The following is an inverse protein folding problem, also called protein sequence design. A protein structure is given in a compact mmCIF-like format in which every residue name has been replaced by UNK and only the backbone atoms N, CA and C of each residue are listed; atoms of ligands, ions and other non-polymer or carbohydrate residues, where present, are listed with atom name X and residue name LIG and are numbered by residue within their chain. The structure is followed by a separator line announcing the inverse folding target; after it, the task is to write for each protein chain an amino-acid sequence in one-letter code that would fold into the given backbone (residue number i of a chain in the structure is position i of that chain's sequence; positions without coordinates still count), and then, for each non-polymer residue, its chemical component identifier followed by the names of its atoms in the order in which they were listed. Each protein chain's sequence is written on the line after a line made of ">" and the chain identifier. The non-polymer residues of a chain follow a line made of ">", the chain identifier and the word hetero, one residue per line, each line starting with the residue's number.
data_IF_132314386864
#
_entry.id   IF_132314386864
#
_cell.length_a   1.000
_cell.length_b   1.000
_cell.length_c   1.000
_cell.angle_alpha   90.00
_cell.angle_beta   90.00
_cell.angle_gamma   90.00
#
_symmetry.space_group_name_H-M   'P 1'
#
loop_
_entity.id
_entity.type
_entity.pdbx_description
1 polymer ?
#
# COMPACT_ATOMS: atom_id res chain seq x y z
N UNK A 1 7.32 -19.90 4.44
CA UNK A 1 7.89 -19.96 3.35
C UNK A 1 9.02 -20.28 2.96
N UNK A 2 9.45 -21.11 1.68
CA UNK A 2 10.84 -21.07 1.35
C UNK A 2 11.74 -19.52 1.11
N UNK A 3 12.78 -19.64 1.81
CA UNK A 3 13.31 -17.89 1.45
C UNK A 3 13.90 -17.43 -0.50
N UNK A 4 13.83 -18.74 -0.85
CA UNK A 4 14.55 -17.94 -2.46
C UNK A 4 13.43 -18.25 -2.94
N UNK A 5 12.02 -18.79 -3.15
CA UNK A 5 11.44 -19.30 -4.11
C UNK A 5 9.89 -18.92 -3.33
N UNK A 6 8.92 -18.11 -3.75
CA UNK A 6 7.51 -18.09 -3.04
C UNK A 6 7.02 -17.09 -3.69
N UNK A 7 5.81 -16.70 -3.52
CA UNK A 7 4.88 -15.41 -4.24
C UNK A 7 4.60 -14.11 -3.53
N UNK A 8 5.43 -14.09 -2.31
CA UNK A 8 6.02 -12.67 -2.04
C UNK A 8 6.78 -11.97 -2.81
N UNK A 9 7.61 -12.61 -3.70
CA UNK A 9 8.45 -12.22 -3.84
C UNK A 9 8.89 -11.52 -5.90
N UNK A 10 9.36 -10.84 -6.19
CA UNK A 10 9.36 -10.07 -7.32
C UNK A 10 8.53 -10.93 -8.87
N UNK A 11 8.08 -10.10 -9.82
CA UNK A 11 7.67 -10.85 -10.68
C UNK A 11 7.77 -12.05 -11.26
N UNK A 12 9.41 -12.31 -11.82
CA UNK A 12 9.62 -13.15 -11.95
C UNK A 12 9.23 -14.44 -11.28
N UNK A 13 9.44 -14.46 -9.68
CA UNK A 13 8.52 -16.06 -8.78
C UNK A 13 7.14 -15.99 -9.09
N UNK A 14 6.46 -14.55 -9.34
CA UNK A 14 5.01 -14.72 -9.04
C UNK A 14 4.51 -15.30 -10.67
N UNK A 15 5.06 -15.00 -11.61
CA UNK A 15 4.78 -15.64 -12.86
C UNK A 15 5.10 -16.96 -13.05
N UNK A 16 6.20 -17.30 -12.91
CA UNK A 16 6.52 -18.85 -12.96
C UNK A 16 5.33 -19.79 -12.02
N UNK A 17 4.52 -19.03 -10.65
CA UNK A 17 3.93 -19.71 -9.87
C UNK A 17 2.49 -19.37 -10.13
N UNK A 18 1.64 -20.86 -9.77
CA UNK A 18 0.15 -21.24 -9.96
C UNK A 18 -0.52 -21.66 -8.91
N UNK A 19 -1.84 -22.26 -8.77
CA UNK A 19 -2.35 -22.89 -7.56
C UNK A 19 -1.92 -24.33 -8.42
N UNK A 20 -1.67 -25.37 -7.74
CA UNK A 20 -1.57 -26.36 -8.13
C UNK A 20 -3.40 -27.22 -8.37
N UNK A 21 -4.17 -27.10 -7.74
CA UNK A 21 -5.72 -27.32 -7.65
C UNK A 21 -6.12 -26.52 -9.05
N UNK A 22 -7.13 -26.54 -10.03
CA UNK A 22 -7.56 -25.59 -11.11
C UNK A 22 -8.84 -25.25 -10.42
N UNK A 23 -9.25 -24.25 -11.22
CA UNK A 23 -10.76 -24.16 -11.13
C UNK A 23 -11.69 -24.21 -12.23
N UNK A 24 -12.65 -24.33 -12.69
CA UNK A 24 -13.38 -23.96 -14.09
C UNK A 24 -13.70 -22.63 -14.33
N UNK A 25 -13.22 -21.74 -14.95
CA UNK A 25 -13.18 -20.04 -15.49
C UNK A 25 -14.78 -19.79 -14.35
N UNK A 26 -15.72 -20.17 -15.53
CA UNK A 26 -16.98 -20.19 -15.94
C UNK A 26 -17.29 -18.30 -16.50
N UNK A 27 -18.32 -17.93 -15.87
CA UNK A 27 -18.54 -16.62 -16.59
C UNK A 27 -17.78 -15.29 -16.31
N UNK A 28 -17.79 -15.46 -15.02
CA UNK A 28 -17.11 -14.12 -13.90
C UNK A 28 -15.34 -14.57 -14.19
N UNK A 29 -15.07 -15.71 -14.10
CA UNK A 29 -13.58 -15.99 -14.15
C UNK A 29 -13.00 -15.28 -15.18
N UNK A 30 -13.43 -15.74 -16.32
CA UNK A 30 -13.31 -15.20 -17.94
C UNK A 30 -12.94 -14.21 -17.89
N UNK A 31 -13.87 -13.38 -17.15
CA UNK A 31 -14.51 -11.33 -16.77
C UNK A 31 -12.97 -10.71 -16.46
N UNK A 32 -12.55 -11.87 -14.76
CA UNK A 32 -11.74 -11.61 -14.16
C UNK A 32 -10.65 -11.78 -14.74
N UNK A 33 -9.66 -12.65 -15.50
CA UNK A 33 -9.16 -13.10 -16.21
C UNK A 33 -8.43 -11.65 -16.97
N UNK A 34 -9.71 -11.36 -17.82
CA UNK A 34 -8.94 -10.45 -18.24
C UNK A 34 -8.41 -9.12 -17.70
N UNK A 35 -9.46 -8.55 -16.51
CA UNK A 35 -8.97 -7.53 -15.37
C UNK A 35 -7.88 -7.46 -15.28
N UNK A 36 -7.40 -9.02 -14.47
CA UNK A 36 -6.21 -9.15 -13.88
C UNK A 36 -4.83 -8.73 -15.16
N UNK A 37 -5.11 -9.19 -16.28
CA UNK A 37 -4.40 -9.18 -17.16
C UNK A 37 -3.99 -7.49 -17.53
N UNK A 38 -5.37 -6.91 -17.50
CA UNK A 38 -5.39 -5.18 -17.89
C UNK A 38 -4.55 -4.90 -16.88
N UNK A 39 -4.41 -5.06 -15.26
CA UNK A 39 -4.06 -4.91 -14.10
C UNK A 39 -2.18 -4.86 -14.29
N UNK A 40 -1.85 -6.12 -14.62
CA UNK A 40 -0.96 -6.50 -14.75
C UNK A 40 -0.06 -5.63 -15.91
N UNK A 41 -0.99 -5.20 -16.74
CA UNK A 41 -0.28 -4.72 -18.31
C UNK A 41 0.23 -3.16 -17.29
N UNK A 42 -0.68 -2.51 -16.72
CA UNK A 42 -0.54 -0.85 -15.98
C UNK A 42 -0.82 -0.08 -17.20
N UNK A 43 0.15 1.08 -16.63
CA UNK A 43 0.58 2.04 -17.59
C UNK A 43 -0.76 2.96 -17.21
N UNK A 44 -1.38 3.21 -16.21
CA UNK A 44 -2.86 4.24 -16.60
C UNK A 44 -4.03 2.98 -16.73
N UNK A 45 -4.23 2.08 -17.31
CA UNK A 45 -4.73 0.59 -17.35
C UNK A 45 -5.59 0.43 -16.29
N UNK A 46 -5.14 0.36 -14.98
CA UNK A 46 -5.37 0.01 -13.92
C UNK A 46 -6.07 0.69 -13.12
N UNK A 47 -6.48 2.50 -14.14
CA UNK A 47 -7.07 3.43 -13.36
C UNK A 47 -8.40 3.89 -14.53
N UNK A 48 -8.46 3.17 -15.28
CA UNK A 48 -9.71 2.51 -15.88
C UNK A 48 -10.76 2.02 -15.16
N UNK A 49 -12.06 1.94 -15.34
CA UNK A 49 -13.20 1.27 -15.27
C UNK A 49 -13.19 -0.52 -15.48
N UNK A 50 -13.67 -1.25 -14.92
CA UNK A 50 -13.78 -2.18 -15.43
C UNK A 50 -14.33 -2.70 -16.65
N UNK A 51 -14.92 -1.47 -17.20
CA UNK A 51 -15.28 -2.21 -18.82
C UNK A 51 -14.48 -1.20 -19.45
N UNK A 52 -13.61 -0.21 -19.21
CA UNK A 52 -12.61 0.24 -19.86
C UNK A 52 -11.13 -1.09 -20.01
N UNK A 53 -11.28 -1.11 -18.67
CA UNK A 53 -10.21 -2.60 -18.77
C UNK A 53 -10.61 -3.62 -19.45
N UNK A 54 -11.43 -4.48 -19.51
CA UNK A 54 -12.06 -5.18 -20.57
C UNK A 54 -12.08 -4.64 -22.06
N UNK A 55 -12.27 -3.46 -21.98
CA UNK A 55 -12.17 -2.79 -23.52
C UNK A 55 -10.49 -2.88 -24.19
N UNK A 56 -9.64 -2.09 -23.27
CA UNK A 56 -8.43 -2.76 -23.76
C UNK A 56 -7.90 -4.29 -23.76
N UNK A 57 -8.32 -5.29 -23.30
CA UNK A 57 -7.68 -6.09 -23.56
C UNK A 57 -8.53 -6.97 -24.86
N UNK A 58 -9.63 -6.49 -25.03
CA UNK A 58 -10.31 -6.77 -26.20
C UNK A 58 -9.92 -6.29 -27.58
N UNK A 59 -9.34 -4.90 -27.30
CA UNK A 59 -8.24 -4.53 -28.58
C UNK A 59 -7.54 -4.90 -28.50
N UNK A 60 -6.67 -5.75 -27.71
CA UNK A 60 -4.83 -6.29 -27.88
C UNK A 60 -5.17 -7.71 -27.89
N UNK A 61 -6.26 -8.26 -28.43
CA UNK A 61 -6.37 -9.87 -28.44
C UNK A 61 -5.77 -10.04 -28.86
N UNK A 62 -5.21 -9.79 -30.99
CA UNK A 62 -4.35 -10.29 -31.49
C UNK A 62 -2.86 -10.34 -30.96
N UNK A 63 -2.21 -9.52 -30.12
CA UNK A 63 -1.37 -9.46 -29.20
C UNK A 63 -1.08 -10.22 -28.23
N UNK A 64 -2.02 -10.76 -27.74
CA UNK A 64 -2.18 -11.14 -26.40
C UNK A 64 -2.13 -13.04 -27.19
N UNK A 65 -2.84 -13.34 -28.60
CA UNK A 65 -2.09 -14.68 -28.81
C UNK A 65 -1.09 -14.48 -29.39
N UNK A 66 -0.38 -13.71 -29.88
CA UNK A 66 1.11 -13.66 -30.83
C UNK A 66 1.48 -13.69 -29.18
N UNK A 67 1.46 -12.97 -27.79
CA UNK A 67 2.79 -13.46 -26.88
C UNK A 67 2.22 -14.91 -26.24
N UNK A 68 1.16 -15.04 -26.31
CA UNK A 68 0.97 -16.62 -25.76
C UNK A 68 1.38 -17.91 -26.77
N UNK A 69 1.66 -17.55 -28.29
CA UNK A 69 1.84 -18.37 -28.94
C UNK A 69 3.47 -18.37 -29.86
N UNK A 70 4.20 -16.71 -29.20
CA UNK A 70 5.33 -17.12 -29.91
C UNK A 70 5.91 -15.71 -29.01
N UNK A 71 6.11 -16.33 -27.74
CA UNK A 71 6.74 -15.42 -26.79
C UNK A 71 7.89 -14.81 -26.76
N UNK A 72 8.79 -15.28 -27.58
CA UNK A 72 10.21 -15.14 -27.60
C UNK A 72 10.26 -14.25 -29.31
N UNK A 73 9.98 -14.43 -30.57
CA UNK A 73 10.03 -14.21 -31.64
C UNK A 73 8.98 -13.54 -32.54
N UNK A 74 7.76 -12.96 -31.44
CA UNK A 74 6.69 -12.77 -32.15
C UNK A 74 7.32 -11.10 -31.55
N UNK A 75 5.79 -10.81 -31.75
CA UNK A 75 6.12 -8.91 -31.23
C UNK A 75 6.52 -8.55 -29.74
N UNK A 76 6.22 -9.35 -28.95
CA UNK A 76 6.80 -9.69 -27.59
C UNK A 76 5.85 -8.41 -27.02
N UNK A 77 4.41 -7.84 -27.24
CA UNK A 77 3.73 -7.01 -26.88
C UNK A 77 3.91 -7.19 -24.77
N UNK A 78 4.15 -8.56 -24.45
CA UNK A 78 3.96 -9.15 -22.95
C UNK A 78 5.08 -8.03 -22.31
N UNK A 79 6.24 -7.85 -23.22
CA UNK A 79 7.50 -6.91 -22.12
C UNK A 79 7.43 -5.43 -21.93
N UNK A 80 6.24 -4.70 -22.14
CA UNK A 80 5.80 -3.82 -22.40
C UNK A 80 5.19 -3.19 -21.47
N UNK A 81 4.27 -4.30 -20.45
CA UNK A 81 3.61 -4.90 -19.34
C UNK A 81 4.55 -3.93 -18.15
N UNK A 82 4.13 -3.95 -16.81
CA UNK A 82 4.96 -3.13 -15.94
C UNK A 82 5.31 -4.70 -15.03
N UNK A 83 4.59 -5.72 -14.95
CA UNK A 83 4.79 -6.63 -14.43
C UNK A 83 4.77 -8.21 -15.88
N UNK A 84 6.35 -8.26 -16.33
CA UNK A 84 6.53 -8.45 -17.68
C UNK A 84 5.75 -10.42 -17.70
N UNK A 85 6.50 -10.93 -17.21
CA UNK A 85 5.76 -12.03 -16.43
C UNK A 85 4.62 -12.90 -16.14
N UNK A 86 4.15 -12.38 -15.12
CA UNK A 86 2.64 -12.33 -14.97
C UNK A 86 2.07 -11.83 -16.05
N UNK A 87 2.46 -11.12 -16.76
CA UNK A 87 1.37 -10.62 -17.97
C UNK A 87 1.37 -11.63 -18.84
N UNK A 88 2.80 -12.52 -19.44
CA UNK A 88 2.38 -13.46 -20.09
C UNK A 88 2.09 -14.90 -19.57
N UNK A 89 1.87 -15.46 -18.39
CA UNK A 89 1.32 -16.28 -18.08
C UNK A 89 -0.38 -16.02 -18.43
N UNK A 90 -0.99 -14.63 -18.23
CA UNK A 90 -2.32 -14.50 -17.91
C UNK A 90 -2.16 -14.16 -19.67
N UNK A 91 -1.51 -13.85 -20.30
CA UNK A 91 -1.73 -14.60 -21.96
C UNK A 91 -1.61 -15.62 -22.74
N UNK A 92 -0.98 -16.41 -21.96
CA UNK A 92 -1.33 -17.77 -22.12
C UNK A 92 -2.43 -18.54 -21.74
N UNK A 93 -2.70 -18.10 -19.96
CA UNK A 93 -4.17 -18.45 -19.65
C UNK A 93 -5.43 -17.97 -20.52
N UNK A 94 -5.45 -16.75 -20.77
CA UNK A 94 -6.68 -16.37 -21.69
C UNK A 94 -6.78 -16.85 -22.91
N UNK A 95 -5.58 -17.00 -23.62
CA UNK A 95 -5.77 -17.50 -24.84
C UNK A 95 -5.58 -19.06 -25.21
N UNK A 96 -5.60 -19.40 -24.32
CA UNK A 96 -6.47 -21.14 -23.79
C UNK A 96 -7.14 -21.21 -23.73
N UNK A 97 -8.30 -19.65 -22.95
CA UNK A 97 -9.48 -20.15 -22.72
C UNK A 97 -10.28 -19.71 -24.04
N UNK A 98 -9.83 -18.67 -24.88
CA UNK A 98 -10.52 -18.25 -25.91
C UNK A 98 -10.58 -19.54 -27.44
N UNK A 99 -9.35 -19.59 -27.52
CA UNK A 99 -9.49 -20.73 -28.13
C UNK A 99 -10.05 -22.38 -28.13
N UNK A 100 -10.49 -22.16 -27.18
CA UNK A 100 -11.18 -23.39 -26.33
C UNK A 100 -12.94 -23.24 -27.07
N UNK A 101 -13.87 -24.29 -27.66
CA UNK A 101 -15.07 -23.61 -27.59
C UNK A 101 -15.83 -24.09 -26.71
N UNK A 102 -15.37 -23.77 -25.36
CA UNK A 102 -16.21 -24.02 -24.42
C UNK A 102 -15.32 -22.97 -23.36
N UNK A 103 -15.11 -21.80 -23.30
CA UNK A 103 -14.68 -21.08 -22.90
C UNK A 103 -14.60 -21.05 -21.12
N UNK A 104 -15.58 -20.74 -20.80
CA UNK A 104 -15.91 -20.88 -19.22
C UNK A 104 -15.98 -22.45 -18.71
N UNK A 105 -15.38 -23.27 -19.27
CA UNK A 105 -15.22 -24.27 -18.34
C UNK A 105 -13.87 -24.87 -18.46
N UNK A 106 -13.12 -24.35 -19.09
CA UNK A 106 -11.41 -24.20 -19.38
C UNK A 106 -11.05 -24.17 -17.66
N UNK A 107 -9.82 -25.10 -17.44
CA UNK A 107 -9.62 -25.10 -16.12
C UNK A 107 -8.66 -23.98 -15.96
N UNK A 108 -8.63 -23.12 -15.13
CA UNK A 108 -7.61 -21.88 -14.74
C UNK A 108 -6.77 -21.91 -13.61
N UNK A 109 -5.62 -22.56 -13.56
CA UNK A 109 -4.63 -22.24 -12.12
C UNK A 109 -4.29 -21.02 -11.70
N UNK A 110 -4.19 -19.88 -12.75
CA UNK A 110 -3.74 -18.60 -12.51
C UNK A 110 -4.17 -17.93 -11.36
N UNK A 111 -3.67 -17.75 -9.89
CA UNK A 111 -4.32 -16.84 -9.07
C UNK A 111 -4.34 -15.41 -9.70
N UNK A 112 -5.41 -14.47 -9.46
CA UNK A 112 -5.92 -13.28 -9.95
C UNK A 112 -5.91 -12.72 -8.23
N UNK A 113 -5.21 -11.47 -8.74
CA UNK A 113 -4.93 -10.29 -7.44
C UNK A 113 -6.17 -9.45 -6.95
N UNK A 114 -6.36 -9.02 -6.20
CA UNK A 114 -7.02 -7.68 -5.45
C UNK A 114 -6.11 -7.27 -4.60
N UNK A 115 -5.79 -5.87 -5.49
CA UNK A 115 -4.91 -4.87 -4.35
C UNK A 115 -5.45 -3.67 -3.35
N UNK A 116 -4.98 -3.63 -2.62
CA UNK A 116 -5.72 -2.62 -1.73
C UNK A 116 -5.11 -1.06 -2.37
N UNK A 117 -5.70 -0.43 -2.26
CA UNK A 117 -5.75 0.90 -2.78
C UNK A 117 -5.14 2.06 -1.63
N UNK A 118 -3.96 1.84 -1.63
CA UNK A 118 -3.21 2.30 -0.25
C UNK A 118 -3.49 1.92 0.73
N UNK A 119 -3.59 0.79 1.25
CA UNK A 119 -4.33 0.25 2.20
C UNK A 119 -4.08 0.38 3.52
N UNK A 120 -2.92 0.89 4.25
CA UNK A 120 -2.79 1.88 5.35
C UNK A 120 -3.17 3.57 5.44
N UNK A 121 -3.91 3.81 4.57
CA UNK A 121 -4.36 4.82 4.79
C UNK A 121 -6.20 4.48 4.68
N UNK A 122 -6.33 3.15 3.84
CA UNK A 122 -7.66 2.61 4.10
C UNK A 122 -7.85 2.25 5.71
N UNK A 123 -7.31 1.75 6.21
CA UNK A 123 -7.60 1.61 7.46
C UNK A 123 -7.23 2.61 8.27
N UNK A 124 -6.69 3.77 8.11
CA UNK A 124 -6.53 4.81 9.02
C UNK A 124 -7.70 5.47 8.45
N UNK A 125 -8.44 5.73 7.64
CA UNK A 125 -9.49 6.92 7.04
C UNK A 125 -11.21 5.58 7.62
N UNK A 126 -11.00 3.99 7.68
CA UNK A 126 -11.66 3.51 8.73
C UNK A 126 -11.89 3.45 10.37
N UNK A 127 -10.85 3.91 10.76
CA UNK A 127 -10.30 4.55 11.71
C UNK A 127 -11.02 5.79 12.53
N UNK A 128 -10.74 6.83 11.40
CA UNK A 128 -10.71 7.97 11.41
C UNK A 128 -12.66 8.10 11.33
N UNK A 129 -13.01 7.28 10.34
CA UNK A 129 -14.92 7.84 9.79
C UNK A 129 -14.41 8.93 9.44
N UNK A 130 -13.81 9.63 8.71
CA UNK A 130 -13.53 10.80 7.64
C UNK A 130 -13.86 10.24 6.31
N UNK A 131 -15.14 10.87 5.65
CA UNK A 131 -15.87 10.63 4.89
C UNK A 131 -14.98 11.35 3.36
N UNK A 132 -14.35 12.54 3.45
CA UNK A 132 -12.91 12.54 2.15
C UNK A 132 -12.14 11.95 1.94
N UNK A 133 -11.30 11.13 3.05
CA UNK A 133 -10.11 10.47 2.95
C UNK A 133 -10.65 8.88 3.10
N UNK A 134 -12.25 8.48 3.38
CA UNK A 134 -12.89 7.69 2.90
C UNK A 134 -12.90 7.45 1.60
N UNK A 135 -13.43 8.03 0.58
CA UNK A 135 -13.64 8.27 -0.78
C UNK A 135 -12.18 8.44 -1.31
N UNK A 136 -10.90 9.33 -1.28
CA UNK A 136 -9.48 9.42 -1.56
C UNK A 136 -8.76 7.78 -1.47
N UNK A 137 -9.25 6.66 -0.80
CA UNK A 137 -8.96 5.72 -1.04
C UNK A 137 -9.75 4.66 -0.96
N UNK A 138 -10.92 4.60 -1.66
CA UNK A 138 -11.89 3.74 -2.14
C UNK A 138 -12.66 2.77 -1.04
N UNK A 139 -12.75 3.69 -0.20
CA UNK A 139 -13.83 2.55 0.60
C UNK A 139 -15.16 3.06 0.14
N UNK A 140 -15.78 4.37 -0.33
CA UNK A 140 -16.24 5.01 -1.23
C UNK A 140 -17.08 4.32 -2.64
N UNK A 141 -18.39 3.49 -3.11
CA UNK A 141 -17.72 3.03 -4.20
C UNK A 141 -17.65 4.54 -5.30
N UNK A 142 -17.62 4.26 -7.03
CA UNK A 142 -17.33 5.34 -7.48
C UNK A 142 -17.22 4.67 -9.31
N UNK A 143 -17.42 5.53 -9.81
CA UNK A 143 -17.19 4.72 -11.66
C UNK A 143 -16.17 4.22 -11.96
N UNK A 144 -14.84 4.76 -11.28
CA UNK A 144 -13.49 4.58 -11.71
C UNK A 144 -12.95 4.50 -10.41
N UNK A 145 -11.71 3.81 -10.24
CA UNK A 145 -10.48 3.67 -9.34
C UNK A 145 -10.25 5.10 -8.83
N UNK A 146 -10.43 5.92 -7.56
CA UNK A 146 -9.86 6.79 -7.30
C UNK A 146 -8.19 6.65 -6.59
N UNK A 147 -7.09 7.83 -7.25
CA UNK A 147 -5.93 7.64 -7.76
C UNK A 147 -5.80 8.91 -6.68
N UNK A 148 -5.59 8.57 -5.65
CA UNK A 148 -5.08 9.35 -4.22
C UNK A 148 -3.55 9.68 -4.41
N UNK A 149 -2.45 9.24 -5.10
CA UNK A 149 -1.10 9.77 -5.96
C UNK A 149 -1.36 10.80 -7.08
N UNK A 150 -2.44 10.87 -7.60
CA UNK A 150 -2.90 11.76 -8.58
C UNK A 150 -3.43 13.32 -8.02
N UNK A 151 -4.36 12.53 -7.33
CA UNK A 151 -4.49 14.00 -5.98
C UNK A 151 -3.60 14.76 -5.54
N UNK A 152 -2.69 13.97 -4.85
CA UNK A 152 -1.86 14.38 -4.09
C UNK A 152 -0.79 15.05 -5.01
N UNK A 153 -0.34 14.75 -6.16
CA UNK A 153 -0.02 15.41 -6.80
C UNK A 153 0.01 16.31 -7.61
N UNK A 154 -1.59 16.67 -7.85
CA UNK A 154 -2.16 17.90 -8.48
C UNK A 154 -2.31 19.01 -7.07
N UNK A 155 -2.78 18.47 -6.08
CA UNK A 155 -2.42 19.70 -4.95
C UNK A 155 -0.94 20.10 -4.59
N UNK A 156 0.16 19.09 -4.59
CA UNK A 156 1.38 19.37 -4.78
C UNK A 156 1.84 20.58 -5.74
N UNK A 157 1.58 20.32 -6.89
CA UNK A 157 1.18 20.83 -8.32
C UNK A 157 0.84 22.56 -8.09
N UNK A 158 -0.32 22.36 -7.60
CA UNK A 158 -1.52 23.90 -7.11
C UNK A 158 -0.37 24.79 -6.11
N UNK A 159 0.22 23.83 -5.06
CA UNK A 159 1.26 25.04 -3.93
C UNK A 159 2.31 25.28 -4.88
N UNK A 160 3.04 24.69 -6.04
CA UNK A 160 4.50 24.59 -6.30
C UNK A 160 4.49 25.98 -7.25
N UNK A 161 2.99 25.91 -7.75
CA UNK A 161 2.63 26.87 -9.12
C UNK A 161 2.12 28.05 -8.32
N UNK A 162 1.68 28.42 -6.90
CA UNK A 162 1.80 29.52 -6.59
C UNK A 162 2.67 30.04 -5.96
N UNK A 163 3.43 29.11 -5.51
CA UNK A 163 4.44 30.00 -4.56
C UNK A 163 5.73 30.11 -6.10
N UNK A 164 5.64 29.23 -7.12
CA UNK A 164 6.66 30.15 -8.33
C UNK A 164 6.10 31.33 -8.48
N UNK A 165 4.53 31.73 -8.54
CA UNK A 165 4.24 33.03 -8.18
C UNK A 165 4.94 34.27 -8.12
N UNK A 166 5.50 33.75 -6.58
CA UNK A 166 5.70 34.86 -5.54
C UNK A 166 7.31 35.60 -6.09
N UNK A 167 7.97 36.48 -5.19
CA UNK A 167 8.84 37.43 -5.66
C UNK A 167 10.04 36.13 -4.84
N UNK A 168 10.78 35.76 -5.93
CA UNK A 168 11.85 35.38 -4.89
C UNK A 168 13.21 36.07 -3.82
N UNK A 169 13.10 37.07 -3.51
CA UNK A 169 13.56 38.26 -2.62
C UNK A 169 12.29 38.26 -1.24
N UNK A 170 11.34 37.52 -1.70
CA UNK A 170 10.56 37.66 0.08
C UNK A 170 10.29 36.21 -0.18
N UNK A 171 10.24 35.30 -0.93
CA UNK A 171 10.08 33.76 -0.95
C UNK A 171 11.46 33.08 -1.46
N UNK A 172 11.87 32.46 -0.44
CA UNK A 172 13.13 31.95 -1.14
C UNK A 172 12.53 30.61 -1.69
N UNK A 173 11.39 29.52 -1.58
CA UNK A 173 11.42 28.82 -2.31
C UNK A 173 10.64 29.25 -3.82
N UNK A 174 10.24 30.30 -3.91
CA UNK A 174 9.75 30.81 -5.41
C UNK A 174 10.71 30.08 -6.19
N UNK A 175 11.66 29.91 -6.29
CA UNK A 175 13.17 29.39 -7.12
C UNK A 175 12.76 27.97 -7.50
N UNK A 176 12.86 27.39 -6.29
CA UNK A 176 12.85 26.10 -6.02
C UNK A 176 11.13 25.31 -7.09
N UNK A 177 10.41 26.39 -7.06
CA UNK A 177 8.75 26.08 -6.76
C UNK A 177 8.67 26.14 -8.54
N UNK A 178 9.65 27.28 -9.41
CA UNK A 178 9.52 27.27 -11.05
C UNK A 178 10.39 26.46 -11.42
N UNK A 179 11.52 25.81 -10.70
CA UNK A 179 12.09 24.63 -11.31
C UNK A 179 11.61 22.97 -11.13
N UNK A 180 10.41 22.81 -10.63
CA UNK A 180 10.33 21.86 -9.65
C UNK A 180 8.53 21.95 -10.62
N UNK A 181 7.54 23.13 -10.47
CA UNK A 181 6.21 22.78 -11.14
C UNK A 181 5.85 21.81 -12.17
N UNK A 182 7.03 22.24 -13.30
CA UNK A 182 6.56 20.98 -14.51
C UNK A 182 7.50 19.66 -14.42
N UNK A 183 7.70 19.44 -13.12
CA UNK A 183 8.48 17.98 -12.89
C UNK A 183 7.28 16.85 -11.54
N UNK A 184 6.78 17.76 -11.12
CA UNK A 184 5.53 17.26 -10.38
C UNK A 184 4.72 15.88 -11.42
N UNK A 185 4.72 14.63 -10.80
CA UNK A 185 3.60 13.81 -11.24
C UNK A 185 3.76 12.58 -10.52
N UNK A 186 2.55 12.17 -10.89
CA UNK A 186 1.90 11.15 -9.64
C UNK A 186 3.18 9.93 -9.49
N UNK A 187 4.48 9.87 -10.47
CA UNK A 187 5.61 9.11 -10.32
C UNK A 187 5.93 9.28 -9.10
N UNK A 188 6.31 11.02 -9.12
CA UNK A 188 7.34 11.49 -8.11
C UNK A 188 6.79 11.38 -6.88
N UNK A 189 5.42 11.39 -6.46
CA UNK A 189 4.93 12.03 -5.04
C UNK A 189 4.50 10.10 -4.86
N UNK A 190 4.35 9.32 -5.84
CA UNK A 190 3.48 7.98 -5.13
C UNK A 190 4.61 7.06 -4.22
N UNK A 191 5.93 6.94 -4.18
CA UNK A 191 6.63 6.55 -3.06
C UNK A 191 6.81 7.56 -1.69
N UNK A 192 6.88 8.13 -1.58
CA UNK A 192 6.79 9.33 -0.50
C UNK A 192 5.52 9.08 0.43
N UNK A 193 4.08 9.29 -0.49
CA UNK A 193 2.90 8.85 0.06
C UNK A 193 2.61 7.70 0.35
N UNK A 194 2.71 6.79 -0.23
CA UNK A 194 2.44 5.24 0.43
C UNK A 194 3.53 4.64 1.24
N UNK A 195 4.44 5.47 1.87
CA UNK A 195 5.73 5.11 2.40
C UNK A 195 5.34 6.10 4.11
N UNK A 196 4.55 6.95 4.02
CA UNK A 196 4.34 8.11 4.83
C UNK A 196 3.33 7.42 6.15
N UNK A 197 2.47 6.85 5.93
CA UNK A 197 1.99 5.83 6.79
C UNK A 197 2.70 5.09 7.51
N UNK A 198 3.36 4.44 7.00
CA UNK A 198 4.48 3.29 7.33
C UNK A 198 5.73 4.40 8.21
N UNK A 199 5.29 5.68 8.78
CA UNK A 199 6.14 5.87 9.64
C UNK A 199 7.49 6.61 8.57
N UNK A 200 7.78 6.77 7.57
CA UNK A 200 8.39 7.20 6.71
C UNK A 200 8.25 8.95 7.64
N UNK A 201 10.07 9.54 7.91
CA UNK A 201 9.81 10.45 8.47
C UNK A 201 10.45 11.43 6.96
N UNK A 202 10.43 12.87 7.46
CA UNK A 202 10.72 14.29 6.47
C UNK A 202 12.17 13.32 5.65
N UNK A 203 13.04 13.06 6.50
CA UNK A 203 14.38 12.99 5.78
C UNK A 203 14.02 11.36 5.12
N UNK A 204 13.28 10.58 4.96
CA UNK A 204 13.11 9.22 4.44
C UNK A 204 12.41 10.05 2.94
N UNK A 205 11.22 10.46 3.20
CA UNK A 205 10.24 11.64 2.16
C UNK A 205 11.46 12.04 1.77
N UNK A 206 12.30 12.71 1.77
CA UNK A 206 13.28 13.95 1.28
C UNK A 206 13.84 12.37 -0.21
N UNK A 207 14.84 11.74 0.27
CA UNK A 207 15.40 10.99 -0.01
C UNK A 207 14.55 9.82 -1.59
N UNK A 208 13.14 9.57 -0.74
CA UNK A 208 12.73 9.06 -1.97
C UNK A 208 12.67 9.87 -2.86
N UNK A 209 11.85 11.15 -3.00
CA UNK A 209 12.02 12.11 -3.66
C UNK A 209 12.60 12.38 -4.85
N UNK A 210 14.48 12.49 -3.80
CA UNK A 210 15.40 12.98 -4.57
C UNK A 210 16.06 12.10 -5.45
N UNK A 211 16.11 10.65 -5.29
CA UNK A 211 15.92 9.93 -6.34
C UNK A 211 15.19 9.22 -7.68
N UNK A 212 13.71 10.05 -7.26
CA UNK A 212 12.99 10.33 -8.06
C UNK A 212 13.38 11.39 -9.26
N UNK A 213 13.90 12.53 -8.66
CA UNK A 213 14.42 13.74 -9.45
C UNK A 213 15.61 13.48 -9.83
N UNK A 214 16.25 12.53 -9.71
CA UNK A 214 17.55 12.04 -10.03
C UNK A 214 17.61 11.05 -11.60
N UNK A 215 16.54 10.26 -11.52
CA UNK A 215 15.90 9.17 -12.22
C UNK A 215 15.25 10.27 -13.56
N UNK A 216 15.12 11.50 -13.46
CA UNK A 216 14.18 12.70 -14.19
C UNK A 216 15.69 13.14 -15.00
N UNK A 217 17.11 13.43 -14.73
CA UNK A 217 18.37 13.89 -15.03
C UNK A 217 18.13 15.60 -15.46
N UNK A 218 16.65 16.09 -14.67
CA UNK A 218 16.76 17.48 -15.11
C UNK A 218 17.32 18.71 -14.44
N UNK A 219 18.08 18.23 -13.01
CA UNK A 219 18.86 18.68 -12.34
C UNK A 219 20.35 18.01 -11.95
N UNK A 220 21.34 19.06 -12.67
CA UNK A 220 22.55 18.32 -12.41
C UNK A 220 23.14 18.85 -11.58
N UNK A 221 23.07 20.03 -10.98
CA UNK A 221 23.39 20.54 -10.01
C UNK A 221 23.29 19.79 -8.23
N UNK A 222 23.89 18.78 -7.69
CA UNK A 222 23.46 17.69 -6.82
C UNK A 222 23.28 18.81 -5.24
N UNK A 223 23.64 20.68 -5.34
CA UNK A 223 22.88 20.96 -4.19
C UNK A 223 21.50 21.36 -4.15
N UNK A 224 21.82 21.49 -5.87
CA UNK A 224 20.30 22.35 -5.81
C UNK A 224 19.38 21.46 -6.15
N UNK A 225 19.99 19.84 -6.24
CA UNK A 225 19.15 18.94 -6.51
C UNK A 225 18.58 18.10 -4.40
N UNK A 226 19.25 18.55 -3.93
CA UNK A 226 18.88 18.33 -2.96
C UNK A 226 17.88 19.45 -2.03
N UNK A 227 18.67 20.54 -2.02
CA UNK A 227 17.26 21.13 -1.93
C UNK A 227 15.69 21.51 -2.39
N UNK A 228 15.79 21.18 -3.93
CA UNK A 228 14.45 20.87 -4.56
C UNK A 228 13.80 19.76 -4.16
N UNK A 229 14.51 18.72 -3.75
CA UNK A 229 13.71 17.21 -3.08
C UNK A 229 13.64 17.93 -2.04
N UNK A 230 14.17 18.90 -1.00
CA UNK A 230 13.84 18.97 0.44
C UNK A 230 12.59 19.86 0.49
N UNK A 231 12.47 21.02 -0.40
CA UNK A 231 11.34 21.91 -0.93
C UNK A 231 10.15 20.62 -1.33
N UNK A 232 10.33 19.73 -2.11
CA UNK A 232 8.96 19.24 -2.55
C UNK A 232 8.59 18.19 -1.65
N UNK A 233 9.84 17.66 -0.74
CA UNK A 233 9.02 16.70 0.36
C UNK A 233 8.02 17.40 1.46
N UNK A 234 8.65 18.71 1.42
CA UNK A 234 7.80 19.71 2.64
C UNK A 234 6.05 19.75 1.84
N UNK A 235 6.12 20.08 0.69
CA UNK A 235 5.05 20.45 -0.10
C UNK A 235 4.14 19.30 0.15
N UNK A 236 4.57 18.16 -0.64
CA UNK A 236 4.00 16.51 -0.70
C UNK A 236 3.52 16.38 1.00
N UNK A 237 4.08 16.33 1.50
CA UNK A 237 3.53 15.75 3.29
C UNK A 237 3.01 16.96 3.74
N UNK A 238 2.90 18.18 3.03
CA UNK A 238 2.04 18.97 3.71
C UNK A 238 0.65 18.94 3.13
N UNK A 239 0.49 18.52 1.57
CA UNK A 239 -0.14 17.98 0.77
C UNK A 239 -1.30 16.95 1.25
N UNK A 240 -0.29 15.84 1.81
CA UNK A 240 -1.31 14.56 2.51
C UNK A 240 -1.16 14.66 3.22
N UNK A 241 -1.31 15.90 4.43
CA UNK A 241 -1.15 16.37 5.86
C UNK A 241 -2.72 17.14 5.53
N UNK A 242 -3.12 18.17 4.75
CA UNK A 242 -4.41 18.60 4.17
C UNK A 242 -5.36 17.56 3.85
N UNK A 243 -5.09 16.70 2.92
CA UNK A 243 -5.95 15.71 2.94
C UNK A 243 -6.69 14.77 3.96
N UNK A 244 -5.53 13.86 4.60
CA UNK A 244 -5.91 13.27 5.64
C UNK A 244 -5.19 13.57 7.18
N UNK A 245 -6.61 14.33 7.32
CA UNK A 245 -6.21 15.29 8.71
C UNK A 245 -6.48 14.19 9.80
N UNK A 246 -7.87 13.30 9.86
CA UNK A 246 -8.39 12.39 10.58
C UNK A 246 -6.93 11.34 10.74
N UNK A 247 -6.81 10.60 9.85
CA UNK A 247 -5.32 9.90 9.64
C UNK A 247 -4.76 10.66 10.68
N UNK A 248 -3.87 11.65 9.95
CA UNK A 248 -2.35 12.12 10.69
C UNK A 248 -3.02 12.64 12.17
N UNK A 249 -4.04 12.82 12.81
CA UNK A 249 -5.09 13.09 14.47
C UNK A 249 -4.12 12.04 14.86
N UNK A 250 -4.97 10.37 14.42
CA UNK A 250 -4.65 9.10 14.65
C UNK A 250 -2.94 8.66 14.89
N UNK A 251 -2.65 8.84 13.95
CA UNK A 251 -1.23 8.68 13.72
C UNK A 251 -0.24 9.67 15.00
N UNK A 252 -0.33 10.69 15.33
CA UNK A 252 0.07 11.40 16.20
C UNK A 252 -0.66 10.88 17.73
N UNK A 253 -1.64 10.76 17.93
CA UNK A 253 -2.57 10.12 18.93
C UNK A 253 -1.54 8.61 19.41
N UNK A 254 -1.13 7.88 18.32
CA UNK A 254 -0.46 6.72 18.49
C UNK A 254 0.88 7.02 19.44
N UNK A 255 1.61 7.89 18.42
CA UNK A 255 2.78 8.24 18.45
C UNK A 255 3.00 8.94 20.27
N UNK A 256 1.54 9.47 20.93
CA UNK A 256 1.68 10.39 21.81
C UNK A 256 1.82 9.16 23.37
N UNK A 257 0.81 8.20 22.92
CA UNK A 257 0.78 7.07 23.86
C UNK A 257 1.80 6.44 23.99
N UNK A 258 2.42 6.04 22.99
CA UNK A 258 3.93 5.53 22.60
C UNK A 258 4.57 6.05 23.74
N UNK A 259 5.28 7.36 23.19
CA UNK A 259 6.24 8.46 24.18
C UNK A 259 5.46 8.09 25.69
N UNK A 260 3.90 8.15 26.17
CA UNK A 260 4.13 7.88 27.53
C UNK A 260 4.27 6.76 28.07
N UNK A 261 4.22 5.80 27.57
CA UNK A 261 5.06 4.65 27.94
C UNK A 261 6.26 4.18 27.69
N UNK A 262 6.87 4.87 26.98
CA UNK A 262 8.72 4.74 26.37
C UNK A 262 8.81 5.52 27.51
N UNK A 263 8.58 6.75 27.94
CA UNK A 263 8.95 7.45 29.08
C UNK A 263 9.77 6.90 30.31
N UNK A 264 8.70 5.15 30.86
CA UNK A 264 8.69 4.65 31.49
C UNK A 264 9.97 3.94 31.74
N UNK A 265 10.34 3.58 30.53
CA UNK A 265 11.23 2.46 30.10
C UNK A 265 10.77 1.51 29.92
N UNK A 266 9.29 1.02 29.47
CA UNK A 266 8.49 0.23 29.26
C UNK A 266 8.40 0.15 27.46
N UNK A 267 8.80 -1.04 27.29
CA UNK A 267 8.34 -1.19 25.45
C UNK A 267 6.78 -0.68 25.25
N UNK A 268 6.28 -0.42 23.81
CA UNK A 268 4.69 -0.76 23.41
C UNK A 268 4.29 -1.67 23.19
N UNK A 269 3.30 -2.35 23.61
CA UNK A 269 2.79 -3.91 23.74
C UNK A 269 1.31 -3.87 23.68
N UNK A 270 0.51 -4.32 22.80
CA UNK A 270 -0.71 -4.15 22.64
C UNK A 270 -1.67 -5.78 21.60
N UNK A 271 -3.16 -5.83 21.79
CA UNK A 271 -3.15 -7.32 21.23
C UNK A 271 -3.91 -6.61 20.18
N UNK A 272 -3.95 -7.51 18.98
CA UNK A 272 -4.66 -6.90 17.67
C UNK A 272 -6.52 -7.80 18.12
N UNK A 273 -7.10 -7.47 17.28
CA UNK A 273 -8.08 -7.88 17.37
C UNK A 273 -8.57 -9.49 16.95
N UNK A 274 -7.99 -10.11 16.73
CA UNK A 274 -7.44 -11.38 16.39
C UNK A 274 -6.92 -12.17 17.50
N UNK A 275 -6.54 -11.26 18.88
CA UNK A 275 -5.92 -11.72 20.35
C UNK A 275 -4.30 -12.13 19.98
N UNK A 276 -3.88 -11.62 18.92
CA UNK A 276 -2.34 -11.85 18.93
C UNK A 276 -1.51 -10.48 19.63
N UNK A 277 -1.05 -10.96 20.68
CA UNK A 277 0.07 -9.85 21.81
C UNK A 277 0.98 -9.42 20.57
N UNK A 278 1.32 -8.49 20.52
CA UNK A 278 2.37 -7.60 19.77
C UNK A 278 3.25 -6.57 20.59
N UNK A 279 4.24 -6.73 20.81
CA UNK A 279 5.85 -6.29 21.16
C UNK A 279 6.56 -5.42 20.37
N UNK A 280 6.36 -4.28 21.06
CA UNK A 280 7.90 -3.25 19.90
C UNK A 280 9.47 -3.64 21.08
N UNK A 281 10.14 -4.28 19.29
CA UNK A 281 11.38 -4.51 20.44
C UNK A 281 12.54 -3.18 20.34
N UNK A 282 11.79 -1.76 20.22
CA UNK A 282 13.15 -1.25 20.10
C UNK A 282 13.63 -0.82 21.21
N UNK A 283 14.68 -0.61 21.89
CA UNK A 283 15.92 -0.76 22.93
C UNK A 283 16.90 0.13 21.78
N UNK A 284 18.21 1.25 22.97
CA UNK A 284 18.77 1.68 22.72
C UNK A 284 20.08 0.82 22.62
N UNK A 285 21.06 0.49 21.29
CA UNK A 285 22.12 0.08 21.42
C UNK A 285 23.18 0.41 22.25
N UNK A 286 24.23 -0.11 21.88
CA UNK A 286 25.48 0.21 23.04
C UNK A 286 26.78 -0.25 22.03
N UNK A 287 27.65 0.23 21.94
CA UNK A 287 28.87 -0.05 20.80
C UNK A 287 29.77 -0.56 22.01
N UNK A 288 29.97 -2.17 21.69
CA UNK A 288 31.29 -2.25 21.78
C UNK A 288 32.40 -2.66 21.53
N UNK A 289 33.10 -2.47 21.81
CA UNK A 289 35.00 -2.26 21.29
C UNK A 289 35.68 -3.53 21.86
N UNK A 290 35.53 -4.50 20.96
CA UNK A 290 36.54 -5.84 21.60
C UNK A 290 37.89 -5.59 20.82
N UNK A 291 38.93 -5.21 21.80
CA UNK A 291 40.39 -4.73 21.09
C UNK A 291 40.89 -6.48 20.76
N UNK A 292 41.96 -6.80 19.99
CA UNK A 292 42.49 -8.10 19.44
C UNK A 292 43.82 -7.41 19.61
N UNK A 293 44.40 -8.52 19.39
CA UNK A 293 46.03 -8.25 18.79
C UNK A 293 46.01 -8.17 17.41
N UNK A 294 45.09 -8.18 16.49
CA UNK A 294 44.95 -7.83 14.97
C UNK A 294 44.56 -6.51 14.38
N UNK A 295 43.50 -6.19 15.70
CA UNK A 295 42.70 -5.24 15.13
C UNK A 295 41.38 -4.71 16.89
N UNK A 296 40.71 -3.72 15.81
CA UNK A 296 39.62 -3.45 16.81
C UNK A 296 38.25 -4.07 16.46
N UNK A 297 36.83 -4.71 16.55
CA UNK A 297 36.21 -5.31 16.74
C UNK A 297 35.02 -4.63 17.25
N UNK A 298 33.90 -3.52 16.41
CA UNK A 298 32.79 -3.00 16.74
C UNK A 298 31.50 -3.49 17.26
N UNK A 299 31.69 -4.45 18.15
CA UNK A 299 29.94 -5.30 18.22
C UNK A 299 29.14 -4.21 18.40
N UNK A 300 27.68 -4.32 17.78
CA UNK A 300 26.33 -3.46 18.56
C UNK A 300 25.54 -5.00 19.69
N UNK A 301 25.33 -4.31 20.83
CA UNK A 301 24.88 -4.83 21.74
C UNK A 301 23.14 -4.24 22.19
N UNK A 302 21.96 -4.73 21.88
CA UNK A 302 20.94 -4.31 22.34
C UNK A 302 21.03 -4.10 24.31
N UNK A 303 20.82 -2.57 24.58
CA UNK A 303 20.62 -2.61 25.90
C UNK A 303 19.09 -2.78 26.39
N UNK A 304 19.62 -2.99 27.87
CA UNK A 304 17.45 -2.52 29.13
C UNK A 304 17.42 -1.23 28.53
N UNK A 305 17.52 -0.52 27.67
CA UNK A 305 17.10 0.87 28.12
C UNK A 305 16.08 1.17 26.64
N UNK A 306 14.61 1.35 26.60
CA UNK A 306 14.21 1.42 25.27
C UNK A 306 14.55 2.64 24.50
N UNK A 307 14.33 2.69 23.14
CA UNK A 307 14.47 3.68 22.59
C UNK A 307 12.85 5.00 22.53
N UNK A 308 13.18 5.57 23.29
CA UNK A 308 11.60 6.71 23.44
C UNK A 308 11.60 7.09 21.51
N UNK A 309 12.57 7.24 21.35
CA UNK A 309 11.91 7.57 19.33
C UNK A 309 11.75 7.02 18.92
N UNK A 310 12.32 5.79 18.38
CA UNK A 310 12.01 4.71 17.84
C UNK A 310 10.71 4.06 18.19
N UNK A 311 10.39 4.17 19.75
CA UNK A 311 9.08 3.35 20.05
C UNK A 311 8.08 4.17 19.70
N UNK A 312 8.12 5.54 19.64
CA UNK A 312 7.34 6.56 19.52
C UNK A 312 7.17 6.56 17.58
N UNK A 313 7.98 6.70 17.19
CA UNK A 313 7.48 6.89 15.73
C UNK A 313 7.23 5.20 14.84
N UNK A 314 7.97 4.86 15.50
CA UNK A 314 7.36 3.00 14.77
C UNK A 314 5.51 2.54 15.72
N UNK A 315 5.18 2.90 16.34
CA UNK A 315 3.86 2.51 16.84
C UNK A 315 2.84 2.54 15.92
N UNK A 316 2.75 3.73 15.27
CA UNK A 316 1.66 4.37 14.17
C UNK A 316 1.78 2.92 13.25
N UNK A 317 2.81 2.93 12.60
CA UNK A 317 2.92 1.97 11.73
C UNK A 317 3.18 0.14 11.69
N UNK A 318 3.32 0.06 13.09
CA UNK A 318 3.22 -1.37 13.58
C UNK A 318 1.56 -1.48 14.16
N UNK A 319 1.09 -0.57 14.51
CA UNK A 319 0.06 -0.97 14.88
C UNK A 319 -1.61 -1.29 13.25
N UNK A 320 -1.04 0.20 12.75
CA UNK A 320 -1.85 -0.53 11.52
C UNK A 320 -1.20 -1.71 10.34
N UNK A 321 -0.01 -1.83 10.49
CA UNK A 321 0.69 -3.25 10.00
C UNK A 321 -0.45 -4.72 10.85
N UNK A 322 -0.60 -4.49 12.37
CA UNK A 322 -0.92 -5.38 12.82
C UNK A 322 -2.50 -5.61 12.44
N UNK A 323 -3.12 -4.45 11.77
CA UNK A 323 -4.69 -4.17 11.44
C UNK A 323 -4.73 -4.96 10.25
N UNK A 324 -4.06 -4.56 9.15
CA UNK A 324 -3.85 -4.97 7.97
C UNK A 324 -3.52 -6.52 8.11
N UNK A 325 -2.99 -7.07 8.66
CA UNK A 325 -3.00 -8.11 9.07
C UNK A 325 -3.83 -9.02 9.79
N UNK A 326 -4.48 -8.20 10.58
CA UNK A 326 -5.84 -9.06 11.30
C UNK A 326 -7.05 -9.29 10.25
N UNK A 327 -7.24 -8.08 9.24
CA UNK A 327 -8.11 -8.37 8.17
C UNK A 327 -8.13 -8.95 7.24
N UNK A 328 -6.38 -9.30 6.99
CA UNK A 328 -6.02 -10.40 5.77
C UNK A 328 -6.26 -11.75 6.56
N UNK A 329 -6.45 -12.22 7.92
CA UNK A 329 -6.12 -13.57 8.32
C UNK A 329 -7.76 -13.81 8.49
N UNK A 330 -8.42 -12.64 9.00
CA UNK A 330 -10.22 -12.60 9.07
C UNK A 330 -10.75 -13.29 7.59
N UNK A 331 -9.96 -12.47 6.45
CA UNK A 331 -10.08 -13.00 5.10
C UNK A 331 -9.81 -14.00 4.61
N UNK A 332 -8.79 -14.56 5.23
CA UNK A 332 -8.44 -16.03 4.37
C UNK A 332 -8.97 -17.26 4.98
N UNK A 333 -9.53 -17.02 6.34
CA UNK A 333 -10.06 -18.29 7.32
C UNK A 333 -11.76 -18.09 6.45
N UNK A 334 -12.25 -16.91 6.84
CA UNK A 334 -13.51 -16.89 6.02
C UNK A 334 -14.02 -17.46 4.16
N UNK A 335 -12.58 -17.03 3.76
CA UNK A 335 -12.60 -17.57 1.84
C UNK A 335 -11.91 -18.92 2.06
N UNK A 336 -11.71 -19.87 3.09
CA UNK A 336 -11.35 -20.84 3.15
C UNK A 336 -12.96 -21.90 3.84
N UNK A 337 -13.81 -21.01 4.74
CA UNK A 337 -14.88 -21.66 5.21
C UNK A 337 -15.92 -21.68 3.91
N UNK A 338 -15.60 -20.37 3.20
CA UNK A 338 -16.51 -20.67 2.01
C UNK A 338 -15.84 -21.60 1.00
N UNK A 339 -15.16 -22.16 1.58
CA UNK A 339 -14.31 -22.83 0.07
C UNK A 339 -13.48 -22.76 -1.19
N UNK A 340 -12.97 -21.39 -0.67
CA UNK A 340 -12.06 -20.79 -1.85
C UNK A 340 -10.77 -21.35 -1.82
N UNK A 341 -9.92 -20.90 -2.45
CA UNK A 341 -8.32 -20.60 -2.34
C UNK A 341 -7.91 -19.74 -2.11
N UNK A 342 -6.93 -19.25 -1.05
CA UNK A 342 -6.46 -18.19 -0.51
C UNK A 342 -5.21 -18.19 -0.83
N UNK A 343 -4.06 -16.93 -1.70
CA UNK A 343 -3.26 -16.52 -0.95
C UNK A 343 -3.29 -15.02 -0.96
N UNK A 344 -2.02 -14.42 0.06
CA UNK A 344 -1.99 -13.17 0.04
C UNK A 344 -0.74 -12.69 0.02
N UNK A 345 -0.37 -11.35 -0.05
CA UNK A 345 0.96 -10.58 -0.44
C UNK A 345 0.54 -9.19 0.66
N UNK A 346 0.28 -9.74 1.81
CA UNK A 346 0.04 -8.50 3.22
C UNK A 346 -1.26 -7.83 2.40
N UNK A 347 -1.44 -7.02 1.57
CA UNK A 347 -2.73 -5.92 1.50
C UNK A 347 -2.92 -6.55 -0.26
N UNK A 348 -2.44 -7.63 -0.74
CA UNK A 348 -2.71 -7.99 -2.11
C UNK A 348 -4.03 -9.09 -1.91
N UNK A 349 -4.79 -9.69 -1.96
CA UNK A 349 -5.32 -10.68 -1.84
C UNK A 349 -5.66 -11.59 -3.18
N UNK A 350 -5.41 -13.03 -3.35
CA UNK A 350 -5.12 -13.65 -4.22
C UNK A 350 -6.59 -14.77 -4.58
N UNK A 351 -7.27 -15.23 -5.62
CA UNK A 351 -8.04 -16.76 -5.42
C UNK A 351 -7.89 -17.04 -7.06
N UNK A 352 -8.77 -17.83 -7.22
CA UNK A 352 -9.16 -18.69 -8.43
C UNK A 352 -9.63 -17.46 -9.17
N UNK A 353 -9.97 -17.39 -10.78
CA UNK A 353 -10.41 -16.53 -11.27
C UNK A 353 -11.89 -16.50 -11.03
N UNK A 354 -13.16 -17.95 -11.25
CA UNK A 354 -14.18 -18.03 -10.88
C UNK A 354 -14.82 -17.23 -9.46
N UNK A 355 -13.70 -16.85 -8.38
CA UNK A 355 -14.21 -16.95 -6.89
C UNK A 355 -13.64 -15.41 -6.61
N UNK A 356 -13.29 -14.78 -7.66
CA UNK A 356 -13.05 -13.07 -7.27
C UNK A 356 -14.35 -12.38 -6.58
N UNK A 357 -15.54 -12.68 -7.33
CA UNK A 357 -16.51 -11.70 -6.77
C UNK A 357 -16.43 -12.28 -5.35
N UNK A 358 -16.75 -13.70 -4.99
CA UNK A 358 -16.93 -14.00 -3.45
C UNK A 358 -15.92 -13.67 -2.60
N UNK A 359 -14.31 -13.98 -2.96
CA UNK A 359 -13.35 -13.47 -2.43
C UNK A 359 -13.89 -11.56 -1.67
N UNK A 360 -14.46 -11.10 -2.74
CA UNK A 360 -14.46 -9.77 -2.67
C UNK A 360 -15.55 -9.32 -2.25
N UNK A 361 -16.39 -9.91 -1.63
CA UNK A 361 -17.42 -9.82 -1.17
C UNK A 361 -16.96 -9.87 0.70
N UNK A 362 -16.84 -11.17 1.23
CA UNK A 362 -16.38 -12.10 1.82
C UNK A 362 -14.87 -10.39 2.54
N UNK A 363 -13.95 -10.13 1.24
CA UNK A 363 -13.01 -9.38 2.48
C UNK A 363 -13.38 -7.98 2.94
N UNK A 364 -14.35 -7.24 1.77
CA UNK A 364 -15.30 -5.95 2.44
C UNK A 364 -16.11 -6.62 3.84
N UNK A 365 -17.21 -7.82 4.09
CA UNK A 365 -17.35 -8.24 4.84
C UNK A 365 -16.11 -7.75 5.80
N UNK A 366 -15.51 -8.92 6.61
CA UNK A 366 -13.85 -8.68 7.22
C UNK A 366 -14.01 -7.23 7.69
N UNK A 367 -13.64 -6.65 6.68
CA UNK A 367 -13.35 -5.42 6.50
C UNK A 367 -14.61 -4.47 7.50
N UNK A 368 -15.43 -4.35 6.96
CA UNK A 368 -16.27 -3.82 8.06
C UNK A 368 -16.61 -4.21 9.07
N UNK A 369 -16.56 -5.55 10.08
CA UNK A 369 -16.79 -6.17 10.83
C UNK A 369 -15.53 -5.88 11.90
N UNK A 370 -14.65 -5.85 11.84
CA UNK A 370 -13.01 -5.37 12.27
C UNK A 370 -13.47 -4.34 12.64
N UNK A 371 -13.94 -3.06 11.43
CA UNK A 371 -13.97 -1.26 12.21
C UNK A 371 -15.17 -1.61 12.54
N UNK A 372 -16.21 -2.22 12.50
CA UNK A 372 -17.10 -1.86 13.95
C UNK A 372 -16.99 -2.47 15.07
N UNK A 373 -15.71 -2.99 15.46
CA UNK A 373 -15.36 -2.95 16.61
C UNK A 373 -14.59 -1.50 17.00
N UNK A 374 -14.41 -1.34 18.53
CA UNK A 374 -14.09 -0.13 19.14
C UNK A 374 -12.72 -0.12 18.97
N UNK A 375 -12.00 -0.47 18.58
CA UNK A 375 -10.00 -0.54 18.29
C UNK A 375 -9.82 0.31 19.02
N UNK A 376 -9.79 2.08 18.56
CA UNK A 376 -8.56 2.53 19.35
C UNK A 376 -9.20 2.81 21.05
N UNK A 377 -10.55 2.22 21.11
CA UNK A 377 -11.20 2.69 22.80
C UNK A 377 -10.37 1.42 23.20
N UNK A 378 -10.38 0.16 22.82
CA UNK A 378 -10.45 -1.22 23.62
C UNK A 378 -8.46 -1.04 23.62
N UNK A 379 -7.84 -0.31 23.04
CA UNK A 379 -6.44 -0.07 23.15
C UNK A 379 -6.42 1.02 24.08
N UNK A 380 -6.59 2.13 24.30
CA UNK A 380 -6.80 2.95 25.04
C UNK A 380 -7.07 2.65 26.43
N UNK A 381 -8.39 1.56 26.69
CA UNK A 381 -8.53 0.90 28.43
C UNK A 381 -7.74 -0.05 28.48
N UNK A 382 -6.87 -0.72 27.51
CA UNK A 382 -5.78 -1.92 27.92
C UNK A 382 -4.98 -1.07 27.90
N UNK A 383 -4.16 0.25 27.69
CA UNK A 383 -2.89 0.89 28.27
C UNK A 383 -3.52 1.40 29.36
N UNK A 384 -4.69 1.96 29.96
CA UNK A 384 -5.23 2.57 31.17
C UNK A 384 -5.20 1.44 32.12
N UNK A 385 -5.35 0.08 31.62
CA UNK A 385 -5.35 -0.69 32.84
C UNK A 385 -3.83 -1.31 32.92
N UNK A 386 -2.98 -1.47 32.02
CA UNK A 386 -1.82 -2.14 31.84
C UNK A 386 -0.88 -0.56 32.99
N UNK A 387 -0.87 0.62 32.72
CA UNK A 387 -0.42 1.79 33.63
C UNK A 387 -1.25 2.25 34.05
N UNK A 388 -1.91 2.16 35.54
CA UNK A 388 -3.06 3.16 35.74
C UNK A 388 -2.40 4.01 36.75
N UNK A 389 -0.90 4.55 36.81
CA UNK A 389 -0.42 5.49 37.00
C UNK A 389 -0.09 6.68 36.05
N UNK A 390 0.14 6.43 34.68
CA UNK A 390 0.49 6.96 34.02
C UNK A 390 -1.49 7.96 32.99
N UNK A 391 -1.12 8.99 32.51
CA UNK A 391 -2.43 9.55 31.71
C UNK A 391 -2.19 9.38 30.53
N UNK A 392 -2.81 8.93 29.67
CA UNK A 392 -3.30 8.90 28.12
C UNK A 392 -3.61 10.57 27.61
N UNK A 393 -3.49 10.69 26.37
CA UNK A 393 -4.29 11.76 25.76
C UNK A 393 -5.45 10.80 25.14
N UNK A 394 -6.44 11.74 25.53
CA UNK A 394 -8.41 11.34 24.92
C UNK A 394 -7.90 10.74 23.23
N UNK A 395 -8.43 10.29 23.09
CA UNK A 395 -9.18 9.25 21.88
C UNK A 395 -9.16 10.96 20.95
N UNK A 396 -8.92 10.88 19.46
CA UNK A 396 -9.01 11.64 18.52
C UNK A 396 -10.38 11.53 18.31
N UNK A 397 -10.78 13.08 17.43
CA UNK A 397 -12.43 12.99 17.12
C UNK A 397 -12.46 12.27 15.93
N UNK A 398 -13.27 11.79 15.67
CA UNK A 398 -13.50 10.62 14.28
C UNK A 398 -15.39 11.39 13.72
N UNK A 399 -15.22 11.21 12.21
CA UNK A 399 -16.27 11.85 11.40
C UNK A 399 -17.41 10.85 11.31
N UNK A 400 -18.02 10.92 10.70
CA UNK A 400 -19.07 10.08 10.67
C UNK A 400 -19.30 9.21 9.20
N UNK A 401 -18.33 8.78 8.62
CA UNK A 401 -18.68 7.60 7.21
C UNK A 401 -18.90 6.75 8.21
N UNK A 402 -19.94 5.93 7.55
CA UNK A 402 -20.93 5.17 7.29
C UNK A 402 -20.13 3.66 6.32
N UNK A 403 -19.75 3.08 7.40
CA UNK A 403 -18.70 1.51 6.82
C UNK A 403 -19.39 0.96 6.22
N UNK A 404 -20.47 0.84 6.14
CA UNK A 404 -21.76 -0.02 5.32
C UNK A 404 -21.09 0.02 4.01
N UNK A 405 -20.99 1.50 3.55
CA UNK A 405 -20.86 1.92 2.59
C UNK A 405 -19.11 1.08 1.72
N UNK A 406 -18.74 0.54 2.09
CA UNK A 406 -17.09 -0.20 1.84
C UNK A 406 -17.72 -1.77 1.46
N UNK A 407 -19.36 -2.14 1.42
CA UNK A 407 -19.73 -3.23 1.18
C UNK A 407 -19.82 -3.14 -0.53
N UNK A 408 -20.40 -1.90 -0.57
CA UNK A 408 -21.01 -2.03 -2.06
C UNK A 408 -19.71 -1.39 -3.24
N UNK A 409 -18.18 -0.99 -2.55
CA UNK A 409 -17.31 0.09 -3.30
C UNK A 409 -16.49 -1.33 -3.94
N UNK A 410 -16.55 -1.12 -5.24
CA UNK A 410 -16.23 -1.71 -6.25
C UNK A 410 -14.88 -1.86 -6.20
N UNK A 411 -14.18 -0.72 -5.98
CA UNK A 411 -12.64 -0.75 -6.34
C UNK A 411 -11.80 -0.24 -5.02
N UNK A 412 -11.92 -1.04 -3.73
CA UNK A 412 -11.97 -1.17 -2.58
C UNK A 412 -10.58 -2.14 -2.62
N UNK A 413 -10.59 -2.96 -2.93
CA UNK A 413 -9.73 -3.99 -3.45
C UNK A 413 -10.00 -4.19 -5.05
N UNK A 414 -9.01 -3.88 -5.88
CA UNK A 414 -9.02 -4.09 -7.25
C UNK A 414 -8.46 -4.26 -8.36
#
# INVERSE_FOLDING_TARGET
>A
MHPHLNHLSSDLCRGVLEFAEGRPLGKSGLRWLKIHLANLYAGGVEKLSYEGRLAFVDNHIDDIFDSATNPVNGNRWWLTAEDPLQCLAACINLSEALNSPSPHTVISHLPIHQDGSCNGLQHYAALGRDSLEAAAVNLVDGDKPADVYSEIAARVHEIMKRDSNKDPTTSPNALLARILVNQIDRKLVKQTVMTSVYGVTYVGAREQIKKRLEEKGLITDDRLLFTAACYAAKVTLAALGEIFQAARGIMSWLGDCAKVIASENQPVRWTTPLGLPVVQPYCKSERHLIRTSLQVLALQRESNSVDIRKQRTAFPPNFVHSLDGSHMMMTALACRDAGLRFAGVHDSFWTHPCDVDQMNKILREKFVELYSMPILESLLESFQASYPALTFPPLPERGDFDLQQVLESSYFFN
#
